data_IF_286003709077
#
_entry.id   IF_286003709077
#
_cell.length_a   1.000
_cell.length_b   1.000
_cell.length_c   1.000
_cell.angle_alpha   90.00
_cell.angle_beta   90.00
_cell.angle_gamma   90.00
#
_symmetry.space_group_name_H-M   'P 1'
#
loop_
_entity.id
_entity.type
_entity.pdbx_description
1 polymer ?
#
# COMPACT_ATOMS: atom_id res chain seq x y z
N UNK A 1 12.84 4.20 12.49
CA UNK A 1 11.93 4.95 11.38
C UNK A 1 10.68 3.99 11.29
N UNK A 2 9.39 4.59 11.45
CA UNK A 2 8.18 3.87 11.29
C UNK A 2 7.78 3.94 9.94
N UNK A 3 7.25 3.17 9.60
CA UNK A 3 6.58 3.34 8.18
C UNK A 3 5.40 3.39 8.29
N UNK A 4 4.33 4.57 7.89
CA UNK A 4 2.91 4.06 7.73
C UNK A 4 2.47 3.99 6.48
N UNK A 5 1.61 2.80 6.14
CA UNK A 5 0.96 3.18 4.34
C UNK A 5 -0.59 3.41 4.45
N UNK A 6 -0.78 4.51 3.74
CA UNK A 6 -2.29 5.35 3.78
C UNK A 6 -2.62 4.95 2.47
N UNK A 7 -4.16 5.18 2.14
CA UNK A 7 -4.51 5.70 0.82
C UNK A 7 -4.90 6.77 0.77
N UNK A 8 -5.18 7.55 -0.23
CA UNK A 8 -5.94 8.87 -0.70
C UNK A 8 -7.05 8.25 -1.90
N UNK A 9 -7.92 8.65 -1.42
CA UNK A 9 -9.54 7.48 -2.01
C UNK A 9 -10.75 7.65 -1.28
N UNK A 10 -12.01 7.17 -1.67
CA UNK A 10 -12.79 6.94 -1.19
C UNK A 10 -12.79 4.97 -0.93
N UNK A 11 -14.06 4.85 -0.36
CA UNK A 11 -14.19 3.37 -0.47
C UNK A 11 -14.45 2.65 -1.72
N UNK A 12 -14.75 3.51 -2.78
CA UNK A 12 -15.50 2.90 -4.75
C UNK A 12 -14.44 2.94 -4.83
N UNK A 13 -13.20 3.75 -4.83
CA UNK A 13 -12.05 3.94 -5.74
C UNK A 13 -10.69 4.41 -4.86
N UNK A 14 -9.49 3.90 -4.61
CA UNK A 14 -8.15 4.45 -4.56
C UNK A 14 -7.69 4.82 -5.56
N UNK A 15 -7.43 6.37 -5.18
CA UNK A 15 -6.73 7.24 -6.03
C UNK A 15 -4.99 7.11 -5.94
N UNK A 16 -4.81 7.31 -4.91
CA UNK A 16 -3.40 7.05 -4.86
C UNK A 16 -2.58 6.08 -3.40
N UNK A 17 -1.93 5.53 -3.35
CA UNK A 17 -1.26 4.89 -2.17
C UNK A 17 -0.05 6.23 -1.62
N UNK A 18 0.28 6.25 -0.54
CA UNK A 18 0.78 6.78 0.57
C UNK A 18 1.83 6.17 1.08
N UNK A 19 3.08 6.32 1.31
CA UNK A 19 3.98 5.65 2.18
C UNK A 19 4.47 6.86 2.92
N UNK A 20 4.41 6.99 4.22
CA UNK A 20 5.22 7.51 5.04
C UNK A 20 6.22 7.10 6.09
N UNK A 21 7.71 7.58 6.05
CA UNK A 21 8.70 7.50 6.79
C UNK A 21 9.16 8.42 7.44
N UNK A 22 8.66 8.89 8.42
CA UNK A 22 9.23 9.87 9.32
C UNK A 22 8.90 11.28 9.14
N UNK A 23 9.57 12.00 8.01
CA UNK A 23 9.88 13.31 7.43
C UNK A 23 9.70 12.78 5.65
N UNK A 24 9.73 11.45 5.50
CA UNK A 24 9.43 11.29 3.79
C UNK A 24 8.39 11.06 3.41
N UNK A 25 7.77 11.26 2.37
CA UNK A 25 6.28 10.86 1.87
C UNK A 25 6.29 10.39 0.53
N UNK A 26 6.24 9.31 0.28
CA UNK A 26 6.19 8.80 -1.40
C UNK A 26 4.49 8.60 -1.43
N UNK A 27 4.19 9.21 -2.39
CA UNK A 27 2.48 9.33 -3.15
C UNK A 27 3.29 8.82 -4.71
N UNK A 28 2.06 7.63 -5.03
CA UNK A 28 1.70 6.91 -6.40
C UNK A 28 1.60 8.81 -7.16
N UNK A 29 2.25 7.92 -8.18
CA UNK A 29 2.38 9.54 -9.27
C UNK A 29 1.15 9.54 -10.19
N UNK A 30 0.86 8.27 -10.58
CA UNK A 30 -0.90 7.71 -11.53
C UNK A 30 -1.45 7.58 -10.57
N UNK A 31 -2.61 8.16 -11.15
CA UNK A 31 -4.45 7.59 -10.20
C UNK A 31 -4.46 6.43 -10.47
N UNK A 32 -4.34 5.48 -9.66
CA UNK A 32 -4.77 3.69 -9.67
C UNK A 32 -5.97 3.61 -10.38
N UNK A 33 -6.71 4.53 -9.89
CA UNK A 33 -8.55 4.39 -10.36
C UNK A 33 -8.81 4.30 -11.85
N UNK A 34 -7.58 5.39 -12.73
CA UNK A 34 -7.07 5.73 -14.27
C UNK A 34 -6.35 4.75 -14.78
N UNK A 35 -5.17 3.56 -14.08
CA UNK A 35 -4.51 2.56 -14.74
C UNK A 35 -4.61 1.61 -15.45
N UNK A 36 -4.38 1.40 -15.86
CA UNK A 36 -5.13 -0.08 -16.82
C UNK A 36 -4.60 -1.53 -15.92
N UNK A 37 -5.17 -2.51 -15.78
CA UNK A 37 -5.39 -3.82 -15.02
C UNK A 37 -3.69 -3.96 -15.04
N UNK A 38 -3.09 -3.90 -16.26
CA UNK A 38 -1.79 -4.42 -16.08
C UNK A 38 -0.82 -3.73 -14.77
N UNK A 39 -0.99 -2.33 -15.08
CA UNK A 39 -0.62 -1.43 -14.49
C UNK A 39 -0.53 -1.39 -13.23
N UNK A 40 -1.79 -0.98 -12.61
CA UNK A 40 -2.16 -2.12 -11.17
C UNK A 40 -1.65 -2.74 -10.23
N UNK A 41 -1.48 -4.47 -11.35
CA UNK A 41 -0.78 -5.71 -10.85
C UNK A 41 0.61 -5.03 -10.59
N UNK A 42 1.16 -4.43 -11.33
CA UNK A 42 2.95 -4.29 -11.29
C UNK A 42 2.92 -3.11 -10.21
N UNK A 43 2.01 -1.97 -9.86
CA UNK A 43 2.63 -1.75 -8.99
C UNK A 43 2.38 -2.40 -7.58
N UNK A 44 0.92 -2.85 -7.88
CA UNK A 44 0.52 -3.87 -6.37
C UNK A 44 2.22 -4.86 -6.00
N UNK A 45 2.71 -5.12 -7.10
CA UNK A 45 3.91 -5.89 -6.72
C UNK A 45 4.95 -5.36 -6.35
N UNK A 46 5.18 -4.44 -6.57
CA UNK A 46 6.34 -3.18 -6.27
C UNK A 46 5.81 -2.58 -4.96
N UNK A 47 4.98 -2.60 -4.28
CA UNK A 47 4.82 -2.28 -3.31
C UNK A 47 4.87 -3.20 -2.53
N UNK A 48 4.45 -4.28 -2.37
CA UNK A 48 4.32 -5.28 -2.01
C UNK A 48 5.75 -5.37 -1.69
N UNK A 49 6.87 -5.68 -2.82
CA UNK A 49 8.68 -5.74 -2.46
C UNK A 49 9.14 -4.57 -1.57
N UNK A 50 8.52 -3.30 -2.18
CA UNK A 50 9.40 -2.25 -1.32
C UNK A 50 8.88 -2.70 0.43
N UNK A 51 7.87 -2.79 0.77
CA UNK A 51 7.19 -2.94 2.19
C UNK A 51 8.37 -4.43 2.62
N UNK A 52 8.22 -5.46 2.06
CA UNK A 52 9.28 -6.68 1.99
C UNK A 52 10.82 -6.23 1.99
N UNK A 53 10.88 -5.34 2.15
CA UNK A 53 12.50 -5.08 2.04
C UNK A 53 12.66 -3.79 3.02
N UNK A 54 11.41 -3.17 3.02
CA UNK A 54 11.73 -1.66 4.21
C UNK A 54 11.29 -2.63 5.80
N UNK A 55 10.90 -3.97 5.55
CA UNK A 55 10.28 -4.74 6.81
C UNK A 55 11.58 -5.46 7.75
N UNK A 56 12.48 -5.34 6.53
CA UNK A 56 13.60 -6.52 7.59
C UNK A 56 14.42 -5.11 8.34
N UNK A 57 14.17 -4.14 8.20
CA UNK A 57 14.97 -2.89 9.15
C UNK A 57 13.98 -1.91 9.59
N UNK A 58 12.91 -1.79 9.44
CA UNK A 58 11.71 -1.17 9.98
C UNK A 58 10.45 -1.76 10.46
N UNK A 59 9.57 -1.11 11.30
CA UNK A 59 8.41 -1.29 12.10
C UNK A 59 7.41 -0.60 10.99
N UNK A 60 6.68 -1.16 10.07
CA UNK A 60 5.58 -1.00 8.88
C UNK A 60 4.23 -1.33 9.83
N UNK A 61 3.47 -0.04 9.54
CA UNK A 61 2.37 -0.17 10.25
C UNK A 61 1.33 0.50 9.50
N UNK A 62 0.78 -0.26 9.34
CA UNK A 62 -0.76 -0.35 7.84
C UNK A 62 -2.37 -0.82 8.87
N UNK A 63 -2.97 0.19 8.98
CA UNK A 63 -4.26 -0.03 9.13
C UNK A 63 -5.10 -0.96 8.44
N UNK A 64 -5.79 -1.64 9.81
CA UNK A 64 -6.63 -2.75 8.83
C UNK A 64 -7.83 -2.60 8.09
N UNK A 65 -8.39 -1.11 8.00
CA UNK A 65 -9.34 -1.11 6.84
C UNK A 65 -8.68 -0.54 5.66
N UNK A 66 -7.44 -0.36 5.56
CA UNK A 66 -6.39 0.19 4.49
C UNK A 66 -6.24 -0.87 3.59
N UNK A 67 -5.58 -2.13 4.16
CA UNK A 67 -5.29 -2.94 3.71
C UNK A 67 -6.23 -3.65 2.60
N UNK A 68 -7.37 -4.17 2.61
CA UNK A 68 -8.28 -4.87 1.82
C UNK A 68 -8.81 -3.88 0.47
N UNK A 69 -8.48 -2.35 1.09
CA UNK A 69 -8.75 -1.10 -0.16
C UNK A 69 -7.74 -1.15 -1.14
N UNK A 70 -6.77 -1.60 -0.31
CA UNK A 70 -5.08 -1.68 -1.35
C UNK A 70 -5.16 -2.90 -2.20
N UNK A 71 -5.10 -3.85 -1.37
CA UNK A 71 -5.20 -5.30 -2.41
C UNK A 71 -6.22 -5.18 -2.98
N UNK A 72 -7.77 -4.74 -2.97
CA UNK A 72 -8.14 -4.90 -4.60
C UNK A 72 -8.34 -4.36 -5.50
N UNK A 73 -7.60 -2.93 -5.27
CA UNK A 73 -7.31 -2.17 -5.94
C UNK A 73 -5.63 -2.48 -7.05
N UNK A 74 -5.09 -3.35 -6.62
CA UNK A 74 -3.45 -3.86 -6.71
C UNK A 74 -4.02 -4.85 -7.41
N UNK A 75 -5.49 -5.51 -7.38
CA UNK A 75 -5.12 -6.72 -7.77
C UNK A 75 -4.14 -7.85 -7.30
N UNK A 76 -4.25 -7.62 -5.71
CA UNK A 76 -3.58 -8.42 -4.70
C UNK A 76 -4.01 -9.48 -4.33
N UNK A 77 -3.39 -10.49 -3.91
CA UNK A 77 -4.00 -11.65 -2.94
C UNK A 77 -4.68 -11.36 -1.22
N UNK A 78 -5.69 -11.73 -1.33
CA UNK A 78 -6.44 -11.34 -0.12
C UNK A 78 -5.23 -11.42 1.02
N UNK A 79 -4.69 -11.05 2.22
CA UNK A 79 -4.22 -10.81 3.14
C UNK A 79 -2.50 -10.86 2.89
N UNK A 80 -1.86 -10.26 1.66
CA UNK A 80 -0.69 -10.04 1.15
C UNK A 80 -0.60 -9.44 2.15
N UNK A 81 -1.18 -8.41 2.55
CA UNK A 81 -0.19 -7.24 3.36
C UNK A 81 -0.72 -7.50 4.80
N UNK A 82 -1.59 -8.32 5.41
CA UNK A 82 -1.85 -8.61 6.80
C UNK A 82 -0.79 -8.71 7.89
N UNK A 83 0.72 -9.25 6.96
CA UNK A 83 1.41 -9.56 7.62
C UNK A 83 2.37 -8.02 8.18
N UNK A 84 1.89 -7.49 7.60
CA UNK A 84 2.20 -5.74 8.43
C UNK A 84 0.86 -4.84 8.80
N UNK A 85 -0.55 -5.44 9.13
CA UNK A 85 -0.79 -5.54 10.28
C UNK A 85 -0.42 -5.60 11.29
N UNK A 86 -0.39 -4.46 12.20
CA UNK A 86 0.22 -3.69 13.80
C UNK A 86 -0.98 -4.41 14.59
N UNK A 87 -1.07 -5.83 14.62
CA UNK A 87 -2.34 -6.58 15.86
C UNK A 87 -1.28 -5.37 17.28
N UNK A 88 -1.79 -4.35 17.62
CA UNK A 88 -2.01 -4.18 19.20
C UNK A 88 -2.46 -5.19 19.94
#
# INVERSE_FOLDING_TARGET
MKIKLGVRGNSDAVNAIIIKMDDLMLVTADNIFLIGEENRNKMGKNIVALLDSLSKEHEIEIGETVVPMIESELTLQEGTLNKFINKE
#
